data_IF_695088839247
#
_entry.id   IF_695088839247
#
_cell.length_a   1.000
_cell.length_b   1.000
_cell.length_c   1.000
_cell.angle_alpha   90.00
_cell.angle_beta   90.00
_cell.angle_gamma   90.00
#
_symmetry.space_group_name_H-M   'P 1'
#
loop_
_entity.id
_entity.type
_entity.pdbx_description
1 polymer ?
#
# COMPACT_ATOMS: atom_id res chain seq x y z
N UNK A 1 -2.99 -18.57 5.76
CA UNK A 1 -1.39 -17.85 5.29
C UNK A 1 -1.48 -16.49 5.00
N UNK A 2 -1.88 -15.53 5.71
CA UNK A 2 -2.35 -14.63 4.52
C UNK A 2 -0.84 -13.66 4.49
N UNK A 3 -0.23 -14.45 3.09
CA UNK A 3 1.38 -13.99 3.23
C UNK A 3 1.48 -13.68 1.89
N UNK A 4 0.35 -13.55 1.16
CA UNK A 4 0.83 -13.28 -0.42
C UNK A 4 0.87 -11.58 -0.11
N UNK A 5 1.56 -10.89 0.57
CA UNK A 5 1.81 -9.76 0.77
C UNK A 5 1.56 -8.65 -0.28
N UNK A 6 0.87 -7.95 -0.67
CA UNK A 6 0.73 -7.03 -1.75
C UNK A 6 1.75 -5.99 -1.03
N UNK A 7 2.92 -6.06 -0.26
CA UNK A 7 3.92 -5.43 0.11
C UNK A 7 4.24 -4.54 -1.11
N UNK A 8 4.26 -3.12 -1.32
CA UNK A 8 5.28 -2.57 -2.16
C UNK A 8 6.51 -3.20 -2.33
N UNK A 9 7.25 -3.82 -1.62
CA UNK A 9 8.70 -4.06 -1.69
C UNK A 9 8.13 -5.34 -2.94
N UNK A 10 7.09 -6.34 -2.99
CA UNK A 10 6.81 -7.48 -3.67
C UNK A 10 6.51 -6.74 -5.29
N UNK A 11 5.78 -5.83 -5.31
CA UNK A 11 5.40 -4.82 -6.44
C UNK A 11 6.81 -4.24 -7.37
N UNK A 12 7.78 -3.93 -6.14
CA UNK A 12 8.81 -2.90 -6.82
C UNK A 12 10.04 -4.00 -6.05
N UNK A 13 10.17 -5.00 -6.87
CA UNK A 13 12.06 -5.84 -6.11
C UNK A 13 12.97 -5.21 -6.62
N UNK A 14 13.23 -4.41 -7.50
CA UNK A 14 14.39 -3.47 -8.39
C UNK A 14 14.47 -2.90 -7.33
N UNK A 15 13.63 -2.13 -6.39
CA UNK A 15 13.65 -0.82 -5.52
C UNK A 15 13.49 -1.26 -4.05
N UNK A 16 13.66 -2.48 -3.74
CA UNK A 16 13.41 -2.98 -2.15
C UNK A 16 14.75 -2.23 -1.09
N UNK A 17 16.10 -1.98 -1.97
CA UNK A 17 16.76 -1.45 -1.12
C UNK A 17 16.40 -0.02 -0.91
N UNK A 18 16.19 0.85 -1.87
CA UNK A 18 15.45 2.40 -2.09
C UNK A 18 14.02 2.67 -0.53
N UNK A 19 13.26 1.61 -0.71
CA UNK A 19 12.51 1.53 -0.27
C UNK A 19 12.37 1.38 1.02
N UNK A 20 13.47 0.23 1.72
CA UNK A 20 13.98 0.32 3.20
C UNK A 20 14.59 1.27 3.83
N UNK A 21 15.18 2.13 2.82
CA UNK A 21 16.28 3.03 3.36
C UNK A 21 15.13 4.52 3.30
N UNK A 22 14.29 4.41 2.26
CA UNK A 22 13.53 5.61 2.43
C UNK A 22 12.72 5.24 4.10
N UNK A 23 11.63 4.39 4.02
CA UNK A 23 10.95 3.65 5.62
C UNK A 23 12.05 4.12 6.74
N UNK A 24 13.37 3.97 6.43
CA UNK A 24 14.22 4.00 7.93
C UNK A 24 14.23 5.69 8.10
N UNK A 25 14.79 6.71 6.84
CA UNK A 25 15.17 7.66 6.69
C UNK A 25 13.86 9.06 6.33
N UNK A 26 12.55 8.24 6.13
CA UNK A 26 11.66 9.16 5.28
C UNK A 26 10.67 8.82 6.16
N UNK A 27 9.73 9.64 7.19
CA UNK A 27 8.65 9.38 8.13
C UNK A 27 7.44 9.30 7.13
N UNK A 28 7.50 10.14 5.98
CA UNK A 28 6.36 10.32 5.76
C UNK A 28 6.19 8.97 4.50
N UNK A 29 7.38 8.25 3.78
CA UNK A 29 7.34 7.30 3.05
C UNK A 29 6.75 6.09 4.18
N UNK A 30 7.35 6.37 4.97
CA UNK A 30 7.00 4.85 5.75
C UNK A 30 5.41 4.82 6.21
N UNK A 31 4.99 5.95 6.88
CA UNK A 31 3.43 6.22 6.62
C UNK A 31 2.78 6.05 5.62
N UNK A 32 3.40 6.32 4.27
CA UNK A 32 2.36 5.54 2.97
C UNK A 32 2.97 4.05 3.14
N UNK A 33 3.74 3.80 3.46
CA UNK A 33 3.76 2.28 3.10
C UNK A 33 3.11 1.69 4.23
N UNK A 34 2.73 1.99 5.55
CA UNK A 34 2.20 1.47 6.24
C UNK A 34 0.63 1.50 5.97
N UNK A 35 0.17 3.17 5.12
CA UNK A 35 -1.47 3.32 4.98
C UNK A 35 -1.51 2.50 3.76
N UNK A 36 -0.68 1.80 2.90
CA UNK A 36 -1.33 1.27 2.18
C UNK A 36 -1.20 -0.35 2.24
N UNK A 37 -0.90 -0.72 3.14
CA UNK A 37 -0.86 -2.33 3.75
C UNK A 37 -2.04 -2.59 4.73
N UNK A 38 -2.15 -1.22 5.53
CA UNK A 38 -3.56 -1.28 6.29
C UNK A 38 -4.75 -1.32 5.25
N UNK A 39 -4.72 -0.59 4.33
CA UNK A 39 -5.85 -0.34 3.73
C UNK A 39 -5.85 -1.67 2.77
N UNK A 40 -5.41 -2.25 2.21
CA UNK A 40 -5.28 -3.46 1.46
C UNK A 40 -5.88 -4.47 2.71
N UNK A 41 -5.46 -4.59 3.72
CA UNK A 41 -5.56 -5.82 4.97
C UNK A 41 -6.84 -5.63 4.89
N UNK A 42 -7.72 -3.97 4.99
CA UNK A 42 -8.27 -3.32 5.37
C UNK A 42 -9.80 -4.51 4.01
N UNK A 43 -9.80 -3.90 2.84
CA UNK A 43 -10.25 -4.39 1.99
C UNK A 43 -10.44 -6.18 1.90
N UNK A 44 -8.77 -6.44 2.09
CA UNK A 44 -9.32 -7.91 2.36
C UNK A 44 -10.14 -8.66 3.16
N UNK A 45 -10.12 -7.96 4.78
CA UNK A 45 -10.82 -8.37 5.61
C UNK A 45 -12.69 -8.13 5.34
N UNK A 46 -12.96 -6.92 4.72
CA UNK A 46 -13.71 -6.73 4.61
C UNK A 46 -15.03 -7.45 3.35
N UNK A 47 -14.04 -7.63 2.26
CA UNK A 47 -13.59 -9.09 1.17
C UNK A 47 -14.27 -10.69 2.01
N UNK A 48 -13.37 -10.64 2.91
CA UNK A 48 -13.62 -12.24 3.78
C UNK A 48 -14.71 -12.04 4.46
N UNK A 49 -15.33 -10.97 5.59
CA UNK A 49 -16.00 -10.77 6.23
C UNK A 49 -17.33 -10.72 5.57
N UNK A 50 -17.58 -11.22 4.05
CA UNK A 50 -18.65 -10.56 2.99
C UNK A 50 -19.58 -9.80 3.87
N UNK A 51 -19.20 -8.67 4.31
CA UNK A 51 -19.87 -7.66 4.94
C UNK A 51 -20.52 -6.70 3.14
N UNK A 52 -21.67 -6.15 3.60
CA UNK A 52 -22.31 -5.62 2.51
C UNK A 52 -21.78 -4.27 2.96
N UNK A 53 -20.16 -3.94 2.60
CA UNK A 53 -20.12 -2.54 2.32
C UNK A 53 -20.39 -2.24 1.08
N UNK A 54 -20.52 -0.93 1.50
CA UNK A 54 -21.51 0.37 0.47
C UNK A 54 -20.66 -0.20 -0.81
N UNK A 55 -20.52 -0.16 -2.43
CA UNK A 55 -20.32 -0.67 -2.98
C UNK A 55 -19.45 1.32 -3.55
N UNK A 56 -19.64 2.46 -2.90
CA UNK A 56 -19.23 3.37 -3.31
C UNK A 56 -17.55 3.53 -2.06
N UNK A 57 -17.71 2.97 -0.78
CA UNK A 57 -16.66 2.87 0.14
C UNK A 57 -15.78 1.94 -0.64
N UNK A 58 -15.87 0.65 -0.93
CA UNK A 58 -15.23 -0.23 -1.55
C UNK A 58 -14.57 0.30 -2.74
N UNK A 59 -15.37 0.84 -3.47
CA UNK A 59 -14.67 1.96 -4.95
C UNK A 59 -13.68 3.06 -4.11
N UNK A 60 -13.83 3.68 -3.10
CA UNK A 60 -13.08 4.63 -2.36
C UNK A 60 -12.08 4.08 -1.54
N UNK A 61 -11.91 2.80 -1.27
CA UNK A 61 -10.49 2.49 -0.78
C UNK A 61 -9.88 2.04 -2.28
N UNK A 62 -10.41 0.98 -2.90
CA UNK A 62 -9.43 1.13 -3.92
C UNK A 62 -8.70 2.31 -4.27
N UNK A 63 -9.68 3.31 -5.00
CA UNK A 63 -9.07 4.75 -5.31
C UNK A 63 -8.08 4.85 -4.76
N UNK A 64 -8.23 4.68 -3.08
CA UNK A 64 -6.85 4.89 -2.41
C UNK A 64 -6.20 4.18 -2.04
N UNK A 65 -6.01 3.26 -2.27
CA UNK A 65 -4.97 2.04 -2.74
C UNK A 65 -4.16 2.46 -4.04
N UNK A 66 -4.70 3.06 -5.03
CA UNK A 66 -4.28 3.45 -6.41
C UNK A 66 -3.52 4.56 -6.15
N UNK A 67 -3.68 5.40 -5.58
CA UNK A 67 -3.39 6.64 -4.93
C UNK A 67 -2.22 6.83 -4.14
N UNK A 68 -2.14 5.85 -3.04
CA UNK A 68 -1.07 5.42 -1.70
C UNK A 68 -0.06 4.91 -3.09
N UNK A 69 -0.09 3.74 -3.78
CA UNK A 69 0.74 3.69 -5.14
C UNK A 69 1.41 4.49 -5.65
N UNK A 70 0.78 4.94 -6.57
CA UNK A 70 1.08 6.46 -7.00
C UNK A 70 2.14 7.76 -6.08
N UNK A 71 1.93 7.75 -5.20
CA UNK A 71 2.90 7.98 -3.94
C UNK A 71 4.21 7.89 -3.90
N UNK A 72 3.88 6.66 -3.19
CA UNK A 72 5.03 5.42 -2.78
C UNK A 72 5.84 5.66 -4.18
N UNK A 73 5.44 5.33 -5.75
CA UNK A 73 6.36 5.14 -6.95
C UNK A 73 6.56 6.58 -7.23
N UNK A 74 5.78 7.74 -7.64
CA UNK A 74 6.59 8.91 -7.19
C UNK A 74 7.89 9.63 -6.05
N UNK A 75 7.75 8.80 -5.00
CA UNK A 75 8.69 8.96 -3.68
C UNK A 75 10.06 8.33 -4.06
N UNK A 76 9.63 7.19 -4.78
CA UNK A 76 10.54 6.10 -5.02
C UNK A 76 11.32 6.54 -6.50
N UNK A 77 10.47 7.28 -7.13
CA UNK A 77 11.31 8.37 -8.42
C UNK A 77 11.96 9.47 -8.15
N UNK A 78 11.62 9.84 -7.31
CA UNK A 78 12.27 11.33 -6.71
C UNK A 78 13.61 11.23 -6.17
N UNK A 79 13.63 9.99 -5.78
CA UNK A 79 15.02 9.16 -4.65
C UNK A 79 15.93 8.26 -5.56
N UNK A 80 15.30 8.10 -6.59
CA UNK A 80 17.07 7.56 -7.35
C UNK A 80 17.75 7.91 -7.78
#
# INVERSE_FOLDING_TARGET
>A
MLGETHDILHEFPNLEETIRNLRHNDVQFAGLVEKHDNLDNEISNLEELNQPIDDFEMEEMKKTRALLKDQIYQYLRDNR
#
